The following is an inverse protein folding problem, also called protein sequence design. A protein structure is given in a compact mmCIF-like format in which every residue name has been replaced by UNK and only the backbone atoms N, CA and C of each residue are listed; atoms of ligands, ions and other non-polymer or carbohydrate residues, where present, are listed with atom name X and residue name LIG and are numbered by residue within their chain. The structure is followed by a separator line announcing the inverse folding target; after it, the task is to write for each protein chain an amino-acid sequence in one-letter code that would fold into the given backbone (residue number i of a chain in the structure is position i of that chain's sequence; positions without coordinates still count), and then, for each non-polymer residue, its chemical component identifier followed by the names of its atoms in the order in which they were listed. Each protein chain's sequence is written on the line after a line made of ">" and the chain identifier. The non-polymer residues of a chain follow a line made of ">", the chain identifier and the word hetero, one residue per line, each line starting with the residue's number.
data_IF_849942256766
#
_entry.id   IF_849942256766
#
_cell.length_a   1.000
_cell.length_b   1.000
_cell.length_c   1.000
_cell.angle_alpha   90.00
_cell.angle_beta   90.00
_cell.angle_gamma   90.00
#
_symmetry.space_group_name_H-M   'P 1'
#
loop_
_entity.id
_entity.type
_entity.pdbx_description
1 polymer ?
#
# COMPACT_ATOMS: atom_id res chain seq x y z
N UNK A 1 -10.51 15.42 -8.13
CA UNK A 1 -11.23 14.78 -8.84
C UNK A 1 -10.37 14.39 -9.99
N UNK A 2 -10.10 12.96 -9.95
CA UNK A 2 -8.65 12.71 -10.95
C UNK A 2 -9.39 12.48 -12.33
N UNK A 3 -8.98 13.82 -13.11
CA UNK A 3 -9.53 13.75 -15.20
C UNK A 3 -8.72 12.83 -15.64
N UNK A 4 -9.62 11.82 -16.67
CA UNK A 4 -9.45 10.98 -17.70
C UNK A 4 -7.19 11.63 -18.66
N UNK A 5 -7.83 12.78 -18.37
CA UNK A 5 -6.53 13.22 -19.43
C UNK A 5 -5.44 13.05 -18.46
N UNK A 6 -5.52 13.46 -17.44
CA UNK A 6 -4.77 13.51 -16.68
C UNK A 6 -3.67 11.74 -15.89
N UNK A 7 -4.88 10.96 -15.87
CA UNK A 7 -4.80 9.75 -16.09
C UNK A 7 -3.39 9.21 -17.04
N UNK A 8 -4.38 9.46 -18.65
CA UNK A 8 -3.18 9.51 -19.97
C UNK A 8 -2.39 9.85 -19.61
N UNK A 9 -1.93 11.10 -19.31
CA UNK A 9 -0.42 11.62 -19.52
C UNK A 9 0.18 10.52 -18.49
N UNK A 10 -0.25 10.65 -17.01
CA UNK A 10 0.94 9.68 -16.03
C UNK A 10 0.96 7.97 -16.58
N UNK A 11 -0.37 7.59 -17.66
CA UNK A 11 0.38 6.58 -18.28
C UNK A 11 1.41 6.53 -19.40
N UNK A 12 1.52 7.89 -20.40
CA UNK A 12 2.76 7.77 -21.09
C UNK A 12 3.91 8.49 -20.25
N UNK A 13 4.01 8.98 -19.35
CA UNK A 13 5.26 9.17 -18.58
C UNK A 13 5.78 8.29 -17.96
N UNK A 14 5.34 6.81 -17.12
CA UNK A 14 5.62 5.88 -17.28
C UNK A 14 6.30 5.05 -18.38
N UNK A 15 5.90 5.07 -19.31
CA UNK A 15 6.12 3.76 -20.51
C UNK A 15 7.26 5.18 -21.10
N UNK A 16 7.46 6.52 -21.13
CA UNK A 16 7.91 6.94 -21.55
C UNK A 16 9.55 7.12 -21.27
N UNK A 17 9.04 7.34 -19.66
CA UNK A 17 10.52 7.95 -18.80
C UNK A 17 11.01 7.10 -17.99
N UNK A 18 10.08 5.46 -17.56
CA UNK A 18 10.81 4.46 -17.29
C UNK A 18 11.08 4.74 -15.68
N UNK A 19 10.29 5.49 -15.22
CA UNK A 19 10.03 5.64 -14.07
C UNK A 19 9.24 3.76 -13.08
N UNK A 20 10.04 3.82 -11.93
CA UNK A 20 10.03 3.08 -10.90
C UNK A 20 9.08 3.98 -9.55
N UNK A 21 8.37 2.75 -9.33
CA UNK A 21 7.46 2.85 -7.67
C UNK A 21 8.93 2.13 -6.96
N UNK A 22 9.00 3.42 -6.00
CA UNK A 22 10.33 2.89 -4.50
C UNK A 22 9.78 2.67 -3.91
N UNK A 23 8.62 2.71 -2.92
CA UNK A 23 7.82 2.01 -2.03
C UNK A 23 6.54 2.12 -2.02
N UNK A 24 5.60 1.12 -1.32
CA UNK A 24 4.08 1.35 -1.12
C UNK A 24 4.30 1.17 0.41
N UNK A 25 3.65 2.48 0.84
CA UNK A 25 3.46 2.16 2.24
C UNK A 25 2.09 2.59 2.85
N UNK A 26 1.50 2.24 3.86
CA UNK A 26 0.63 1.42 4.48
C UNK A 26 0.24 1.85 5.50
N UNK A 27 -0.54 3.05 5.98
CA UNK A 27 -0.54 3.95 7.06
C UNK A 27 -1.77 3.42 8.01
N UNK A 28 -1.24 2.59 8.78
CA UNK A 28 -2.42 2.27 10.04
C UNK A 28 -3.02 2.63 11.63
N UNK A 29 -3.46 3.07 11.44
CA UNK A 29 -3.94 3.89 12.70
C UNK A 29 -3.95 3.15 14.11
N UNK A 30 -3.17 3.12 15.43
CA UNK A 30 -3.40 2.14 16.40
C UNK A 30 -4.13 2.76 17.28
N UNK A 31 -4.73 3.80 17.36
CA UNK A 31 -5.02 4.68 18.33
C UNK A 31 -6.31 3.94 19.10
N UNK A 32 -7.02 2.66 18.21
CA UNK A 32 -7.93 2.06 19.02
C UNK A 32 -8.01 0.47 19.44
N UNK A 33 -6.61 0.37 19.10
CA UNK A 33 -5.64 -0.53 19.32
C UNK A 33 -5.39 -0.27 21.61
N UNK A 34 -5.16 0.58 21.66
CA UNK A 34 -5.53 0.92 23.00
C UNK A 34 -6.03 0.07 24.37
N UNK A 35 -5.15 -0.51 25.21
CA UNK A 35 -5.94 -1.09 26.27
C UNK A 35 -5.59 -0.84 28.08
N UNK A 36 -5.88 -1.20 28.85
CA UNK A 36 -5.75 -1.23 30.48
C UNK A 36 -4.55 -2.08 30.36
N UNK A 37 -4.35 -3.21 29.94
CA UNK A 37 -3.50 -4.31 29.35
C UNK A 37 -2.52 -3.85 28.41
N UNK A 38 -1.25 -4.05 28.52
CA UNK A 38 0.05 -3.74 27.87
C UNK A 38 -0.07 -5.02 26.82
N UNK A 39 -0.54 -6.27 27.48
CA UNK A 39 -0.28 -7.48 26.35
C UNK A 39 -1.35 -7.57 25.40
N UNK A 40 -2.77 -7.18 25.77
CA UNK A 40 -3.98 -7.16 25.11
C UNK A 40 -3.86 -6.29 24.05
N UNK A 41 -3.60 -5.12 24.25
CA UNK A 41 -2.97 -3.70 24.00
C UNK A 41 -1.75 -4.08 22.39
N UNK A 42 -0.71 -4.72 22.80
CA UNK A 42 -0.23 -5.67 21.75
C UNK A 42 -0.48 -6.49 20.70
N UNK A 43 -1.34 -7.34 21.13
CA UNK A 43 -2.41 -8.00 20.60
C UNK A 43 -3.00 -7.50 19.30
N UNK A 44 -3.65 -6.57 19.80
CA UNK A 44 -4.86 -5.83 18.83
C UNK A 44 -3.83 -5.37 17.90
N UNK A 45 -2.26 -4.79 18.47
CA UNK A 45 -1.58 -3.93 17.27
C UNK A 45 -1.92 -5.42 16.46
N UNK A 46 -0.91 -6.34 16.74
CA UNK A 46 -0.14 -7.66 16.21
C UNK A 46 -1.83 -8.26 14.85
N UNK A 47 -2.85 -8.17 15.14
CA UNK A 47 -3.83 -9.02 14.61
C UNK A 47 -3.95 -7.39 13.24
N UNK A 48 -4.18 -6.35 13.67
CA UNK A 48 -4.70 -5.14 13.09
C UNK A 48 -3.76 -5.24 12.08
N UNK A 49 -2.57 -4.88 12.34
CA UNK A 49 -1.29 -4.66 10.88
C UNK A 49 -1.72 -6.45 10.21
N UNK A 50 -1.62 -7.48 11.00
CA UNK A 50 -1.31 -8.68 9.71
C UNK A 50 -2.95 -8.67 8.68
N UNK A 51 -4.53 -7.92 9.22
CA UNK A 51 -5.52 -7.71 8.61
C UNK A 51 -5.41 -7.18 7.64
N UNK A 52 -5.21 -5.82 7.62
CA UNK A 52 -4.73 -4.73 6.96
C UNK A 52 -3.62 -4.52 5.83
N UNK A 53 -2.68 -5.44 6.53
CA UNK A 53 -1.54 -5.51 5.59
C UNK A 53 -0.99 -6.88 4.88
N UNK A 54 -1.79 -8.07 5.21
CA UNK A 54 -1.05 -9.49 5.01
C UNK A 54 -1.22 -9.13 3.87
N UNK A 55 -1.80 -8.95 2.53
CA UNK A 55 -1.96 -9.04 1.18
C UNK A 55 -0.91 -7.69 0.52
N UNK A 56 -0.67 -6.96 1.65
CA UNK A 56 0.21 -5.78 1.22
C UNK A 56 1.08 -6.15 0.08
N UNK A 57 2.00 -7.13 0.19
CA UNK A 57 3.33 -6.96 -0.38
C UNK A 57 2.96 -8.27 -2.02
N UNK A 58 1.76 -9.48 -2.09
CA UNK A 58 0.90 -9.73 -2.92
C UNK A 58 0.41 -9.34 -3.94
N UNK A 59 -0.05 -7.81 -3.43
CA UNK A 59 -0.74 -7.12 -4.60
C UNK A 59 0.31 -6.17 -5.04
N UNK A 60 1.02 -5.37 -4.38
CA UNK A 60 2.31 -4.70 -4.81
C UNK A 60 2.91 -5.68 -5.90
N UNK A 61 3.15 -7.29 -5.63
CA UNK A 61 3.55 -7.97 -7.10
C UNK A 61 2.50 -7.92 -8.31
N UNK A 62 1.26 -7.89 -7.68
CA UNK A 62 0.53 -8.21 -8.96
C UNK A 62 0.39 -6.92 -9.90
N UNK A 63 0.68 -5.79 -9.01
CA UNK A 63 0.39 -4.39 -9.63
C UNK A 63 1.96 -4.58 -10.63
N UNK A 64 3.22 -4.60 -10.30
CA UNK A 64 4.04 -4.53 -10.71
C UNK A 64 4.09 -5.70 -12.31
N UNK A 65 3.62 -6.78 -12.31
CA UNK A 65 3.05 -8.09 -12.93
C UNK A 65 2.63 -7.26 -14.25
N UNK A 66 1.60 -6.99 -13.46
CA UNK A 66 0.37 -6.10 -14.44
C UNK A 66 0.75 -4.82 -15.33
N UNK A 67 1.41 -4.17 -14.90
CA UNK A 67 1.68 -2.83 -15.76
C UNK A 67 3.43 -3.14 -15.90
N UNK A 68 4.50 -4.21 -15.80
CA UNK A 68 5.68 -3.94 -16.06
C UNK A 68 6.63 -2.92 -15.57
N UNK A 69 5.86 -2.80 -14.35
CA UNK A 69 6.91 -1.60 -13.95
C UNK A 69 7.18 -2.12 -12.30
N UNK A 70 8.84 -1.53 -12.49
CA UNK A 70 8.83 -2.31 -10.93
C UNK A 70 8.55 -1.48 -9.29
N UNK A 71 8.31 -2.20 -8.67
CA UNK A 71 7.68 -1.87 -7.03
C UNK A 71 8.92 -1.77 -5.70
#
# INVERSE_FOLDING_TARGET
>A
MINTYEIMETIRMLEEEKLDIRTVTMGISLSDCADSDGEKAREKIYNKITEYAGELVKTAEEIELKYDIPI
#
